data_IF_839320258546
#
_entry.id   IF_839320258546
#
_cell.length_a   1.000
_cell.length_b   1.000
_cell.length_c   1.000
_cell.angle_alpha   90.00
_cell.angle_beta   90.00
_cell.angle_gamma   90.00
#
_symmetry.space_group_name_H-M   'P 1'
#
loop_
_entity.id
_entity.type
_entity.pdbx_description
1 polymer ?
#
# COMPACT_ATOMS: atom_id res chain seq x y z
N UNK A 1 -31.36 7.44 -56.46
CA UNK A 1 -30.28 6.26 -55.74
C UNK A 1 -29.33 7.01 -54.72
N UNK A 2 -29.66 7.16 -53.39
CA UNK A 2 -29.08 8.02 -52.39
C UNK A 2 -27.99 7.35 -51.78
N UNK A 3 -26.99 7.91 -51.78
CA UNK A 3 -25.64 7.14 -51.20
C UNK A 3 -25.41 7.48 -49.61
N UNK A 4 -26.24 6.44 -49.01
CA UNK A 4 -25.88 6.93 -47.27
C UNK A 4 -24.54 6.88 -46.85
N UNK A 5 -24.30 8.14 -46.27
CA UNK A 5 -22.69 8.60 -45.95
C UNK A 5 -22.74 7.96 -44.60
N UNK A 6 -21.84 7.05 -44.40
CA UNK A 6 -21.43 6.48 -42.64
C UNK A 6 -20.34 7.54 -41.77
N UNK A 7 -21.58 8.15 -41.82
CA UNK A 7 -19.87 9.37 -41.06
C UNK A 7 -19.96 8.60 -39.58
N UNK A 8 -18.15 7.85 -39.33
CA UNK A 8 -17.66 6.76 -38.49
C UNK A 8 -17.29 8.47 -37.60
N UNK A 9 -18.05 8.54 -36.52
CA UNK A 9 -17.51 9.47 -35.72
C UNK A 9 -15.79 8.71 -35.49
N UNK A 10 -15.30 9.84 -35.16
CA UNK A 10 -13.64 9.78 -35.44
C UNK A 10 -13.87 10.48 -33.62
N UNK A 11 -13.55 8.99 -32.93
CA UNK A 11 -13.41 9.25 -31.40
C UNK A 11 -11.93 10.53 -31.14
N UNK A 12 -12.14 11.24 -31.01
CA UNK A 12 -11.04 12.20 -30.96
C UNK A 12 -9.88 11.95 -29.70
N UNK A 13 -9.16 10.95 -30.03
CA UNK A 13 -8.15 10.29 -29.08
C UNK A 13 -7.41 11.23 -28.59
N UNK A 14 -7.54 11.41 -26.85
CA UNK A 14 -6.56 12.41 -26.63
C UNK A 14 -5.15 12.20 -26.89
N UNK A 15 -4.15 12.87 -26.90
CA UNK A 15 -2.64 12.79 -27.29
C UNK A 15 -1.91 12.01 -26.40
N UNK A 16 -1.14 11.01 -26.54
CA UNK A 16 -0.11 10.61 -25.47
C UNK A 16 0.76 11.10 -24.85
N UNK A 17 0.23 11.10 -23.58
CA UNK A 17 1.33 11.98 -22.54
C UNK A 17 1.97 10.79 -21.73
N UNK A 18 3.07 11.49 -20.98
CA UNK A 18 4.00 10.32 -19.46
C UNK A 18 2.52 9.59 -18.89
N UNK A 19 1.61 10.61 -18.17
CA UNK A 19 0.77 10.58 -17.60
C UNK A 19 -0.62 9.64 -17.87
N UNK A 20 -0.65 9.72 -19.18
CA UNK A 20 -1.64 8.82 -19.71
C UNK A 20 -1.01 7.18 -19.79
N UNK A 21 0.25 7.26 -20.06
CA UNK A 21 0.82 6.10 -20.17
C UNK A 21 0.65 5.16 -19.10
N UNK A 22 1.47 6.00 -17.66
CA UNK A 22 1.71 5.41 -16.23
C UNK A 22 0.10 4.78 -16.03
N UNK A 23 -1.21 6.38 -15.85
CA UNK A 23 -2.15 5.51 -15.66
C UNK A 23 -2.83 4.16 -16.41
N UNK A 24 -2.83 4.19 -17.36
CA UNK A 24 -3.64 3.14 -18.46
C UNK A 24 -2.31 1.95 -18.14
N UNK A 25 -1.15 1.67 -17.49
CA UNK A 25 -0.13 1.03 -16.71
C UNK A 25 -0.79 0.21 -15.77
N UNK A 26 -0.84 1.63 -14.89
CA UNK A 26 -2.12 1.32 -13.29
C UNK A 26 -3.03 0.02 -13.62
N UNK A 27 -3.83 0.44 -14.72
CA UNK A 27 -5.24 0.04 -14.53
C UNK A 27 -4.72 -1.14 -15.33
N UNK A 28 -3.86 -1.72 -15.93
CA UNK A 28 -3.79 -3.15 -16.41
C UNK A 28 -3.01 -3.82 -15.37
N UNK A 29 -1.85 -3.15 -14.65
CA UNK A 29 -1.72 -4.11 -13.11
C UNK A 29 -2.27 -3.99 -12.21
N UNK A 30 -3.60 -3.45 -11.65
CA UNK A 30 -4.19 -3.40 -10.83
C UNK A 30 -5.85 -4.55 -11.31
N UNK A 31 -5.86 -4.97 -12.73
CA UNK A 31 -6.24 -6.18 -13.71
C UNK A 31 -5.95 -7.31 -13.30
N UNK A 32 -4.71 -7.21 -13.98
CA UNK A 32 -3.93 -8.85 -14.61
C UNK A 32 -2.48 -8.69 -13.68
N UNK A 33 -1.90 -7.90 -13.00
CA UNK A 33 -0.69 -8.25 -12.18
C UNK A 33 0.49 -7.66 -12.86
N UNK A 34 1.37 -7.59 -12.17
CA UNK A 34 2.72 -6.81 -12.53
C UNK A 34 3.07 -7.79 -13.73
N UNK A 35 2.70 -8.92 -13.49
CA UNK A 35 3.95 -10.24 -14.80
C UNK A 35 3.12 -9.54 -15.76
N UNK A 36 1.55 -8.93 -15.95
CA UNK A 36 1.17 -9.12 -17.26
C UNK A 36 1.91 -8.07 -17.93
N UNK A 37 2.24 -6.68 -17.31
CA UNK A 37 2.85 -5.56 -17.65
C UNK A 37 3.65 -5.59 -18.80
N UNK A 38 3.85 -5.35 -19.88
CA UNK A 38 4.60 -6.01 -20.99
C UNK A 38 4.23 -4.68 -22.15
N UNK A 39 5.42 -3.76 -22.55
CA UNK A 39 5.14 -2.47 -23.36
C UNK A 39 4.05 -3.14 -24.83
N UNK A 40 3.88 -4.37 -24.80
CA UNK A 40 2.96 -4.75 -26.32
C UNK A 40 1.45 -4.97 -25.42
N UNK A 41 1.16 -5.20 -24.18
CA UNK A 41 0.14 -5.25 -23.49
C UNK A 41 -0.34 -4.13 -23.60
N UNK A 42 0.56 -2.95 -22.76
CA UNK A 42 0.22 -1.90 -22.66
C UNK A 42 -0.27 -0.67 -24.07
N UNK A 43 0.59 -1.35 -25.11
CA UNK A 43 0.23 -0.96 -26.53
C UNK A 43 -0.98 -0.94 -27.13
N UNK A 44 -1.42 -2.52 -26.76
CA UNK A 44 -2.88 -2.77 -27.06
C UNK A 44 -3.91 -2.08 -25.95
N UNK A 45 -3.80 -1.72 -24.90
CA UNK A 45 -4.38 -0.77 -24.14
C UNK A 45 -4.62 0.26 -24.60
N UNK A 46 -3.26 1.23 -24.49
CA UNK A 46 -3.43 2.37 -25.22
C UNK A 46 -3.86 2.59 -26.59
N UNK A 47 -3.92 1.48 -27.66
CA UNK A 47 -4.46 1.31 -29.32
C UNK A 47 -3.22 2.20 -29.82
N UNK A 48 -2.09 1.82 -29.65
CA UNK A 48 -0.89 2.56 -29.95
C UNK A 48 0.12 1.75 -30.44
N UNK A 49 0.98 1.83 -31.21
CA UNK A 49 2.26 1.09 -31.36
C UNK A 49 3.14 1.66 -29.66
N UNK A 50 3.46 -0.02 -29.41
CA UNK A 50 4.92 0.65 -28.52
C UNK A 50 6.36 1.49 -28.91
N UNK A 51 6.11 1.31 -29.98
CA UNK A 51 7.45 2.60 -29.96
C UNK A 51 6.85 4.22 -29.53
N UNK A 52 5.25 4.08 -30.09
CA UNK A 52 4.80 5.13 -29.28
C UNK A 52 4.92 5.57 -27.79
N UNK A 53 4.95 4.40 -26.97
CA UNK A 53 5.38 4.39 -25.19
C UNK A 53 6.60 4.72 -25.37
N UNK A 54 7.55 4.14 -25.90
CA UNK A 54 9.23 4.79 -25.57
C UNK A 54 9.34 6.27 -25.77
N UNK A 55 8.53 7.56 -26.37
CA UNK A 55 8.75 8.37 -26.49
C UNK A 55 8.60 9.11 -24.93
N UNK A 56 8.00 8.39 -23.93
CA UNK A 56 7.67 8.70 -22.56
C UNK A 56 8.24 7.86 -21.50
N UNK A 57 8.72 6.74 -21.76
CA UNK A 57 9.24 5.92 -20.57
C UNK A 57 10.38 5.57 -21.55
N UNK A 58 11.56 5.25 -20.66
CA UNK A 58 12.66 4.65 -21.77
C UNK A 58 12.89 3.20 -21.41
N UNK A 59 12.26 2.14 -20.69
CA UNK A 59 12.03 0.61 -20.63
C UNK A 59 10.82 0.63 -19.57
N UNK A 60 10.46 -0.45 -19.44
CA UNK A 60 9.68 -1.10 -18.44
C UNK A 60 9.95 -0.97 -16.88
N UNK A 61 11.60 -0.98 -16.99
CA UNK A 61 11.98 -0.60 -15.34
C UNK A 61 11.29 0.95 -15.06
N UNK A 62 12.21 1.91 -15.66
CA UNK A 62 11.32 3.08 -15.53
C UNK A 62 9.77 3.35 -15.35
N UNK A 63 8.88 2.55 -16.60
CA UNK A 63 7.34 2.38 -16.32
C UNK A 63 7.58 2.10 -14.60
N UNK A 64 7.55 1.14 -14.42
CA UNK A 64 7.83 0.17 -12.78
C UNK A 64 7.90 1.56 -11.81
N UNK A 65 8.87 2.09 -12.07
CA UNK A 65 9.01 3.25 -10.74
C UNK A 65 8.26 4.15 -10.75
N UNK A 66 8.21 4.68 -12.47
CA UNK A 66 6.53 5.50 -12.57
C UNK A 66 5.17 5.15 -11.69
N UNK A 67 4.84 3.64 -12.20
CA UNK A 67 4.12 3.27 -11.33
C UNK A 67 4.15 3.36 -9.44
N UNK A 68 4.88 2.88 -8.96
CA UNK A 68 5.32 3.08 -7.80
C UNK A 68 5.20 4.86 -6.86
N UNK A 69 5.99 5.44 -7.72
CA UNK A 69 6.21 7.06 -7.65
C UNK A 69 4.41 7.55 -7.79
N UNK A 70 3.22 6.73 -8.65
CA UNK A 70 2.07 7.33 -8.67
C UNK A 70 1.74 6.98 -7.38
N UNK A 71 1.54 5.82 -6.86
CA UNK A 71 0.79 5.18 -5.45
C UNK A 71 1.12 6.17 -5.04
N UNK A 72 2.11 6.29 -4.30
CA UNK A 72 2.80 7.22 -3.62
C UNK A 72 2.27 8.67 -3.46
N UNK A 73 2.41 9.19 -4.82
CA UNK A 73 1.09 10.48 -5.07
C UNK A 73 0.10 10.38 -4.21
N UNK A 74 -0.69 9.38 -4.67
CA UNK A 74 -2.06 9.65 -4.28
C UNK A 74 -2.29 9.65 -3.14
N UNK A 75 -1.24 9.35 -2.02
CA UNK A 75 -1.42 9.31 -0.72
C UNK A 75 -1.66 11.19 -0.61
N UNK A 76 -2.81 11.53 -0.40
CA UNK A 76 -3.38 13.00 0.04
C UNK A 76 -2.80 13.23 1.46
N UNK A 77 -1.89 14.27 1.92
CA UNK A 77 -1.59 14.80 2.75
C UNK A 77 -1.73 15.81 2.54
N UNK A 78 -2.72 16.61 3.90
CA UNK A 78 -3.12 17.68 4.24
C UNK A 78 -2.74 19.08 3.76
N UNK A 79 -2.76 19.89 3.50
CA UNK A 79 -1.39 21.57 3.57
C UNK A 79 -1.59 21.57 5.10
N UNK A 80 -0.34 21.21 5.38
CA UNK A 80 -0.06 21.88 6.86
C UNK A 80 0.13 20.45 7.96
N UNK A 81 -0.46 20.75 8.80
CA UNK A 81 -0.04 19.36 10.34
C UNK A 81 -1.62 18.86 10.18
N UNK A 82 -1.95 17.56 10.16
CA UNK A 82 -2.87 17.01 10.66
C UNK A 82 -3.83 16.91 11.88
N UNK A 83 -4.70 17.43 12.15
CA UNK A 83 -5.23 17.82 13.31
C UNK A 83 -4.92 16.66 14.77
N UNK A 84 -4.79 17.32 16.01
CA UNK A 84 -4.60 16.38 16.86
C UNK A 84 -2.88 15.90 17.46
N UNK A 85 -3.29 14.87 18.24
CA UNK A 85 -1.98 14.60 18.97
C UNK A 85 -1.05 14.26 17.67
N UNK A 86 0.40 13.74 18.62
CA UNK A 86 1.63 13.22 17.44
C UNK A 86 1.43 11.97 17.21
N UNK A 87 0.77 11.22 18.35
CA UNK A 87 0.51 9.98 18.24
C UNK A 87 -0.74 9.67 16.95
N UNK A 88 -2.14 10.68 17.05
CA UNK A 88 -3.15 10.56 16.05
C UNK A 88 -2.74 10.64 14.80
N UNK A 89 -1.41 11.80 14.71
CA UNK A 89 -1.46 12.33 13.25
C UNK A 89 -0.52 11.36 12.89
N UNK A 90 0.52 10.16 13.69
CA UNK A 90 1.54 9.33 12.82
C UNK A 90 0.47 8.05 12.81
N UNK A 91 -0.38 7.53 13.37
CA UNK A 91 -1.21 6.44 12.87
C UNK A 91 -2.36 7.48 11.94
N UNK A 92 -2.68 8.60 11.59
CA UNK A 92 -3.90 8.97 10.69
C UNK A 92 -2.92 8.32 9.21
N UNK A 93 -1.66 8.97 9.48
CA UNK A 93 -0.42 9.05 7.92
C UNK A 93 -0.42 7.73 7.51
N UNK A 94 -0.29 6.71 8.59
CA UNK A 94 -0.51 5.08 8.14
C UNK A 94 -1.47 4.84 7.80
N UNK A 95 -2.84 4.91 8.15
CA UNK A 95 -4.16 4.64 7.82
C UNK A 95 -3.79 5.07 6.38
N UNK A 96 -3.92 6.40 6.33
CA UNK A 96 -3.92 6.49 4.74
C UNK A 96 -2.86 6.01 4.04
N UNK A 97 -1.44 5.77 4.33
CA UNK A 97 -0.74 5.02 3.23
C UNK A 97 -1.40 3.47 3.29
N UNK A 98 -2.03 2.51 3.89
CA UNK A 98 -2.52 1.52 4.53
C UNK A 98 -4.01 1.66 2.99
N UNK A 99 -4.47 2.83 2.82
CA UNK A 99 -5.63 2.47 2.25
C UNK A 99 -5.58 2.51 0.76
N UNK A 100 -4.65 3.75 0.98
CA UNK A 100 -3.93 3.44 -0.80
C UNK A 100 -3.18 2.18 -1.11
N UNK A 101 -1.95 1.54 -0.69
CA UNK A 101 -1.54 0.39 -0.75
C UNK A 101 -2.80 -0.83 -1.09
N UNK A 102 -4.04 -0.53 -0.06
CA UNK A 102 -4.68 -1.54 -0.40
C UNK A 102 -5.55 -1.61 -1.89
N UNK A 103 -5.61 -0.61 -2.07
CA UNK A 103 -6.48 0.01 -3.75
C UNK A 103 -5.50 -0.50 -4.38
N UNK A 104 -4.00 -0.67 -4.49
CA UNK A 104 -2.84 -0.70 -5.46
C UNK A 104 -2.24 -2.36 -5.26
N UNK A 105 -2.52 -3.36 -4.48
CA UNK A 105 -1.92 -4.87 -4.32
C UNK A 105 -1.22 -4.86 -5.28
N UNK A 106 -1.18 -4.73 -5.94
CA UNK A 106 -0.35 -5.28 -7.25
C UNK A 106 1.04 -4.86 -7.80
N UNK A 107 1.49 -3.53 -7.55
CA UNK A 107 2.19 -2.48 -6.82
C UNK A 107 3.47 -2.84 -5.55
N UNK A 108 2.47 -3.14 -4.90
CA UNK A 108 2.75 -3.64 -3.55
C UNK A 108 4.92 -3.82 -3.66
N UNK A 109 4.87 -4.96 -4.25
CA UNK A 109 6.49 -5.79 -4.50
C UNK A 109 7.11 -4.63 -5.15
N UNK A 110 6.99 -4.01 -5.72
CA UNK A 110 7.57 -2.74 -6.66
C UNK A 110 8.22 -2.07 -5.54
N UNK A 111 7.05 -1.02 -5.01
CA UNK A 111 7.05 0.07 -3.91
C UNK A 111 7.82 0.01 -3.20
N UNK A 112 8.45 -1.43 -2.75
CA UNK A 112 9.74 -1.77 -1.56
C UNK A 112 10.84 -2.26 -1.99
N UNK A 113 10.73 -2.89 -3.40
CA UNK A 113 11.93 -3.32 -3.83
C UNK A 113 12.55 -2.25 -4.79
N UNK A 114 12.48 -0.96 -5.08
CA UNK A 114 12.90 0.04 -6.06
C UNK A 114 13.25 1.50 -5.12
N UNK A 115 13.15 0.69 -3.82
CA UNK A 115 13.49 2.00 -2.70
C UNK A 115 12.77 3.31 -2.91
N UNK A 116 12.08 3.61 -1.84
CA UNK A 116 11.07 4.96 -1.79
C UNK A 116 11.91 6.19 -2.17
N UNK A 117 12.29 6.41 -3.97
CA UNK A 117 13.39 7.32 -4.09
C UNK A 117 13.02 8.59 -4.52
N UNK A 118 11.20 8.40 -5.36
CA UNK A 118 10.78 9.35 -5.62
C UNK A 118 10.49 10.56 -4.69
N UNK A 119 10.42 11.89 -5.41
CA UNK A 119 9.23 12.96 -5.01
C UNK A 119 8.15 12.41 -4.19
N UNK A 120 7.36 12.13 -4.30
CA UNK A 120 6.16 12.12 -3.79
C UNK A 120 7.05 11.32 -2.51
N UNK A 121 7.46 9.85 -2.65
CA UNK A 121 7.94 8.66 -1.50
C UNK A 121 9.19 9.39 -0.55
N UNK A 122 9.55 10.56 -0.77
CA UNK A 122 10.32 11.41 -0.06
C UNK A 122 9.60 12.62 0.55
N UNK A 123 8.51 13.06 0.09
CA UNK A 123 7.11 14.23 0.60
C UNK A 123 6.89 13.27 1.96
N UNK A 124 6.43 11.82 1.60
CA UNK A 124 5.32 11.30 2.69
C UNK A 124 6.45 10.58 3.63
N UNK A 125 7.89 10.43 3.70
CA UNK A 125 8.24 10.13 4.07
C UNK A 125 9.26 11.42 5.21
N UNK A 126 9.67 12.82 4.63
CA UNK A 126 9.70 13.90 5.82
C UNK A 126 8.39 13.96 6.16
N UNK A 127 7.17 14.35 5.70
CA UNK A 127 6.04 14.38 6.82
C UNK A 127 5.89 13.62 8.14
N UNK A 128 5.93 12.41 7.61
CA UNK A 128 6.27 11.51 9.05
C UNK A 128 7.17 11.56 9.58
N UNK A 129 8.36 12.00 9.10
CA UNK A 129 9.45 12.32 10.07
C UNK A 129 9.46 13.59 11.11
N UNK A 130 8.88 14.90 10.28
CA UNK A 130 8.31 16.25 10.57
C UNK A 130 7.25 16.17 12.42
N UNK A 131 6.57 14.76 12.41
CA UNK A 131 5.77 14.46 13.60
C UNK A 131 6.53 13.89 13.91
N UNK A 132 7.25 12.63 14.12
CA UNK A 132 8.01 12.21 15.21
C UNK A 132 9.44 13.22 15.80
N UNK A 133 9.97 14.07 15.41
CA UNK A 133 10.85 14.67 15.71
C UNK A 133 10.32 16.06 16.27
N UNK A 134 9.11 16.51 15.84
CA UNK A 134 8.24 17.62 16.10
C UNK A 134 8.02 17.46 17.30
N UNK A 135 7.46 15.96 17.48
CA UNK A 135 7.04 15.13 19.55
C UNK A 135 8.28 15.36 19.97
N UNK A 136 9.22 15.50 19.96
CA UNK A 136 10.75 15.20 20.38
C UNK A 136 11.43 14.24 20.67
N UNK A 137 11.05 13.15 19.52
CA UNK A 137 12.30 12.09 19.34
C UNK A 137 13.56 12.44 18.84
N UNK A 138 14.49 11.41 19.22
CA UNK A 138 15.59 12.02 18.16
C UNK A 138 15.24 11.47 17.18
N UNK A 139 16.46 11.95 16.05
CA UNK A 139 16.28 11.79 14.82
C UNK A 139 16.73 9.98 14.30
N UNK A 140 17.37 9.70 15.30
CA UNK A 140 17.64 8.17 15.31
C UNK A 140 16.27 7.26 15.33
N UNK A 141 15.60 7.63 16.55
CA UNK A 141 15.03 7.00 17.13
C UNK A 141 13.28 7.17 15.88
N UNK A 142 13.15 8.22 15.80
CA UNK A 142 11.91 8.94 14.67
C UNK A 142 12.06 8.02 13.24
N UNK A 143 13.46 7.63 13.06
CA UNK A 143 13.60 7.02 11.63
C UNK A 143 13.69 5.49 11.85
N UNK A 144 13.77 5.02 13.00
CA UNK A 144 13.88 3.72 13.78
C UNK A 144 12.45 3.43 13.78
N UNK A 145 11.52 4.12 14.62
CA UNK A 145 10.22 4.25 14.25
C UNK A 145 9.55 4.14 13.13
N UNK A 146 9.62 5.26 12.62
CA UNK A 146 9.18 4.92 10.85
C UNK A 146 9.64 3.75 10.13
N UNK A 147 10.58 3.24 10.21
CA UNK A 147 11.30 1.60 9.48
C UNK A 147 10.23 0.83 9.69
N UNK A 148 10.11 0.81 11.28
CA UNK A 148 9.27 -0.66 12.20
C UNK A 148 7.76 -0.72 11.63
N UNK A 149 7.00 0.97 11.59
CA UNK A 149 5.69 1.03 10.91
C UNK A 149 5.68 0.69 9.91
N UNK A 150 6.45 0.93 9.38
CA UNK A 150 6.80 0.60 7.94
C UNK A 150 6.63 -0.96 7.10
N UNK A 151 7.72 -1.37 8.29
CA UNK A 151 7.79 -2.85 8.03
C UNK A 151 6.18 -3.58 8.30
N UNK A 152 5.85 -3.18 9.89
CA UNK A 152 4.95 -3.77 9.84
C UNK A 152 3.42 -3.59 9.17
N UNK A 153 3.28 -2.26 8.79
CA UNK A 153 2.25 -1.94 7.80
C UNK A 153 2.74 -2.88 6.46
N UNK A 154 4.00 -2.89 5.70
CA UNK A 154 3.88 -3.59 4.82
C UNK A 154 3.57 -5.21 4.97
N UNK A 155 4.01 -5.51 5.85
CA UNK A 155 3.65 -7.27 6.29
C UNK A 155 1.76 -7.27 6.75
N UNK A 156 1.51 -6.53 7.63
CA UNK A 156 0.01 -6.30 7.56
C UNK A 156 -0.74 -6.21 6.16
N UNK A 157 -0.71 -5.58 4.96
CA UNK A 157 -0.82 -5.09 3.94
C UNK A 157 -0.57 -6.53 3.07
N UNK A 158 0.30 -7.26 2.70
CA UNK A 158 0.80 -8.19 2.45
C UNK A 158 0.15 -9.50 2.54
N UNK A 159 -0.23 -9.61 4.05
CA UNK A 159 -0.96 -10.81 4.16
C UNK A 159 -2.30 -10.66 4.05
N UNK A 160 -2.71 -9.54 4.39
CA UNK A 160 -4.13 -9.19 4.14
C UNK A 160 -4.51 -9.31 2.11
N UNK A 161 -3.77 -9.05 2.06
CA UNK A 161 -3.60 -9.33 0.39
C UNK A 161 -3.39 -10.80 -0.49
N UNK A 162 -2.40 -11.44 -0.13
CA UNK A 162 -2.31 -12.73 -0.03
C UNK A 162 -3.03 -13.80 0.34
N UNK A 163 -4.24 -13.45 1.60
CA UNK A 163 -5.11 -14.79 2.51
C UNK A 163 -6.29 -13.24 2.89
N UNK A 164 -6.92 -12.84 1.92
CA UNK A 164 -7.86 -12.32 2.12
C UNK A 164 -8.91 -12.68 2.76
N UNK A 165 -8.81 -12.35 4.09
CA UNK A 165 -10.09 -12.92 5.05
C UNK A 165 -11.41 -13.13 4.61
N UNK A 166 -12.10 -12.08 3.67
CA UNK A 166 -13.18 -12.45 3.03
C UNK A 166 -13.36 -13.86 1.77
N UNK A 167 -11.82 -14.08 1.24
CA UNK A 167 -12.00 -15.25 0.90
C UNK A 167 -12.18 -16.33 1.22
N UNK A 168 -11.83 -16.76 2.65
CA UNK A 168 -11.78 -18.07 3.42
C UNK A 168 -13.03 -18.48 3.86
N UNK A 169 -13.37 -19.49 3.44
CA UNK A 169 -15.29 -19.98 3.34
C UNK A 169 -15.43 -20.20 5.00
N UNK A 170 -16.04 -19.87 5.63
CA UNK A 170 -16.60 -20.74 6.72
C UNK A 170 -15.83 -21.59 7.34
N UNK A 171 -16.05 -22.64 6.31
CA UNK A 171 -15.47 -24.45 6.82
C UNK A 171 -14.31 -24.24 7.17
N UNK A 172 -13.32 -23.60 6.26
CA UNK A 172 -12.10 -23.01 6.77
C UNK A 172 -11.74 -22.54 7.83
N UNK A 173 -12.34 -21.55 8.07
CA UNK A 173 -11.86 -20.71 9.34
C UNK A 173 -12.30 -21.78 10.95
N UNK A 174 -13.40 -22.64 10.24
CA UNK A 174 -13.99 -23.45 11.57
C UNK A 174 -12.57 -24.84 11.71
N UNK A 175 -12.41 -25.54 10.42
CA UNK A 175 -11.03 -26.43 10.54
C UNK A 175 -10.07 -25.69 11.18
N UNK A 176 -9.56 -24.12 10.70
CA UNK A 176 -8.43 -24.10 11.43
C UNK A 176 -8.95 -24.04 12.83
N UNK A 177 -9.87 -23.26 13.48
CA UNK A 177 -9.97 -23.54 14.76
C UNK A 177 -10.05 -24.69 15.47
N UNK A 178 -10.70 -25.76 14.81
CA UNK A 178 -11.06 -27.01 15.11
C UNK A 178 -9.77 -27.67 15.70
N UNK A 179 -8.55 -27.24 14.54
CA UNK A 179 -7.76 -28.07 15.02
C UNK A 179 -6.80 -26.71 16.18
N UNK A 180 -6.41 -25.62 15.91
CA UNK A 180 -6.28 -25.12 17.76
C UNK A 180 -6.82 -25.72 19.09
N UNK A 181 -8.33 -25.75 18.53
CA UNK A 181 -9.46 -25.94 20.25
C UNK A 181 -8.19 -27.63 20.35
N UNK A 182 -7.95 -28.95 19.43
CA UNK A 182 -7.61 -29.99 19.83
C UNK A 182 -5.95 -30.03 19.90
N UNK A 183 -5.08 -28.90 20.36
CA UNK A 183 -4.21 -29.05 21.13
C UNK A 183 -3.55 -29.18 22.22
N UNK A 184 -2.95 -29.67 22.86
CA UNK A 184 -2.56 -29.93 24.12
C UNK A 184 -2.22 -29.12 24.38
N UNK A 185 -3.02 -28.51 25.75
CA UNK A 185 -2.55 -27.96 26.95
C UNK A 185 -1.67 -27.45 27.39
N UNK A 186 -1.07 -28.73 27.91
CA UNK A 186 0.31 -29.46 28.46
C UNK A 186 1.72 -28.98 27.47
N UNK A 187 1.12 -29.11 26.15
CA UNK A 187 2.33 -28.52 25.06
C UNK A 187 2.61 -27.45 24.57
N UNK A 188 1.23 -27.01 24.34
CA UNK A 188 1.09 -25.65 23.77
C UNK A 188 0.45 -25.08 25.06
N UNK A 189 0.88 -24.54 25.95
CA UNK A 189 -0.51 -24.08 27.50
C UNK A 189 -0.89 -22.59 27.00
N UNK A 190 -0.11 -21.60 26.33
CA UNK A 190 0.19 -19.84 25.67
C UNK A 190 -0.92 -20.04 24.49
N UNK A 191 -0.80 -20.89 23.86
CA UNK A 191 -1.88 -21.01 22.71
C UNK A 191 -2.74 -21.33 23.34
N UNK A 192 -3.15 -22.49 23.60
CA UNK A 192 -4.54 -22.96 24.32
C UNK A 192 -5.25 -21.37 25.12
N UNK A 193 -4.32 -20.63 25.67
CA UNK A 193 -5.12 -19.70 26.56
C UNK A 193 -5.61 -18.58 25.46
N UNK A 194 -4.91 -18.13 24.53
CA UNK A 194 -5.16 -17.34 23.66
C UNK A 194 -6.60 -17.94 22.99
N UNK A 195 -6.15 -18.99 22.36
CA UNK A 195 -7.66 -19.65 21.94
C UNK A 195 -8.91 -19.86 22.34
N UNK A 196 -8.91 -19.77 23.63
CA UNK A 196 -9.85 -19.62 24.72
C UNK A 196 -10.54 -18.83 24.76
N UNK A 197 -9.77 -17.54 24.04
CA UNK A 197 -10.33 -15.84 23.85
C UNK A 197 -11.42 -15.90 23.15
N UNK A 198 -11.50 -16.62 21.82
CA UNK A 198 -12.74 -16.78 21.15
C UNK A 198 -11.73 -15.71 19.97
N UNK A 199 -10.92 -14.74 20.45
CA UNK A 199 -11.05 -13.46 19.30
C UNK A 199 -10.16 -14.39 18.20
N UNK A 200 -11.09 -14.00 16.98
CA UNK A 200 -10.34 -14.10 15.47
C UNK A 200 -9.63 -12.50 15.28
N UNK A 201 -8.48 -12.57 15.46
CA UNK A 201 -8.02 -11.05 14.84
C UNK A 201 -8.17 -10.62 13.57
N UNK A 202 -9.40 -9.41 13.40
CA UNK A 202 -9.47 -8.86 11.43
C UNK A 202 -8.74 -8.11 11.46
N UNK A 203 -8.10 -7.64 10.12
CA UNK A 203 -6.95 -7.21 9.77
C UNK A 203 -7.02 -5.47 10.47
N UNK A 204 -8.03 -4.81 10.39
CA UNK A 204 -8.27 -3.96 10.58
C UNK A 204 -8.06 -3.37 12.15
N UNK A 205 -8.77 -4.35 12.97
CA UNK A 205 -8.22 -4.29 14.59
C UNK A 205 -6.98 -4.46 15.03
N UNK A 206 -6.02 -5.35 13.78
CA UNK A 206 -4.55 -5.94 13.98
C UNK A 206 -3.94 -4.21 13.16
N UNK A 207 -4.44 -3.90 12.84
CA UNK A 207 -3.46 -2.69 12.41
C UNK A 207 -3.53 -1.58 13.60
N UNK A 208 -4.51 -1.16 13.93
CA UNK A 208 -4.70 -0.06 15.23
C UNK A 208 -4.44 -0.88 16.16
N UNK A 209 -4.14 -2.31 16.73
CA UNK A 209 -3.59 -2.68 17.92
C UNK A 209 -2.40 -2.93 17.63
N UNK A 210 -1.39 -2.78 16.61
CA UNK A 210 -0.37 -3.08 16.12
C UNK A 210 0.77 -1.61 15.89
N UNK A 211 0.02 -0.41 15.65
CA UNK A 211 0.41 1.08 15.17
C UNK A 211 0.29 1.42 17.08
N UNK A 212 -0.87 0.98 17.74
CA UNK A 212 -0.64 1.73 19.11
C UNK A 212 0.33 0.95 19.86
N UNK A 213 0.67 -0.41 19.64
CA UNK A 213 1.87 -1.18 20.32
C UNK A 213 3.09 0.08 20.03
N UNK A 214 3.39 0.62 18.11
CA UNK A 214 4.73 1.30 17.99
C UNK A 214 4.70 2.52 18.57
N UNK A 215 3.71 2.91 18.27
CA UNK A 215 3.10 4.56 19.06
C UNK A 215 3.66 4.43 20.60
N UNK A 216 3.09 3.97 21.65
CA UNK A 216 3.86 3.72 23.02
C UNK A 216 5.18 3.18 22.99
N UNK A 217 5.74 2.35 22.41
CA UNK A 217 7.61 2.25 22.43
C UNK A 217 8.20 3.22 21.67
N UNK A 218 7.48 4.20 20.70
CA UNK A 218 7.86 5.18 20.87
C UNK A 218 8.18 6.83 21.70
N UNK A 219 6.74 6.65 22.50
CA UNK A 219 6.68 7.47 23.34
C UNK A 219 7.45 7.45 24.92
N UNK A 220 8.11 5.84 24.94
CA UNK A 220 9.26 5.70 26.36
C UNK A 220 10.21 6.11 25.67
N UNK A 221 10.47 6.92 24.50
CA UNK A 221 11.67 7.48 24.18
C UNK A 221 11.78 8.59 24.23
N UNK A 222 10.84 9.43 24.29
CA UNK A 222 10.52 10.79 24.44
C UNK A 222 11.02 10.87 25.89
N UNK A 223 12.53 12.31 25.78
CA UNK A 223 12.59 12.88 27.00
C UNK A 223 11.60 12.70 28.24
N UNK A 224 11.71 12.08 29.19
CA UNK A 224 10.80 12.75 30.64
C UNK A 224 11.12 14.23 30.70
N UNK A 225 9.77 14.50 30.77
CA UNK A 225 9.67 16.04 31.19
C UNK A 225 10.07 16.34 33.35
N UNK A 226 11.29 16.45 33.23
CA UNK A 226 11.66 16.89 34.68
C UNK A 226 11.01 18.40 34.68
#
# INVERSE_FOLDING_TARGET
MAKKSTDVKATTRSPLTRERVVADAMKLVDREGLDALTMRALGRELCCDPMGIYRHVRDKDELIEALAESVWAEIELPEGRLPGTWQEQFAEAFRLLRNTLLSHPNVLPVMFTSGAQGPAALERTEFALEILIGAGLSPHDAMSGLHAASCFLIGGVLGQVEAPAESWEEAQVEQVMEFYRHLSPTDFPSLTKVMETGEVPNPDDSFERGMDLIIRGLESRLPTSN
#
